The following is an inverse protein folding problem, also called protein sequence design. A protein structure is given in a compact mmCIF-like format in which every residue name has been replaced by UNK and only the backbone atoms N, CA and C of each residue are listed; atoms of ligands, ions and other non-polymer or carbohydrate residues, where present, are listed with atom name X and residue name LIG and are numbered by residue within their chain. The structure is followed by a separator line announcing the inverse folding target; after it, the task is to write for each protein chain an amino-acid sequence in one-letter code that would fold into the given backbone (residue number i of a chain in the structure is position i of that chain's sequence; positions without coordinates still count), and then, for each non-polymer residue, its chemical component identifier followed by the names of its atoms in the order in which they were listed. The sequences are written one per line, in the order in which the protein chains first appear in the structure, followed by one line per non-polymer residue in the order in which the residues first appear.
data_IF_730435444891
#
_entry.id   IF_730435444891
#
_cell.length_a   1.000
_cell.length_b   1.000
_cell.length_c   1.000
_cell.angle_alpha   90.00
_cell.angle_beta   90.00
_cell.angle_gamma   90.00
#
_symmetry.space_group_name_H-M   'P 1'
#
loop_
_entity.id
_entity.type
_entity.pdbx_description
1 polymer ?
#
# COMPACT_ATOMS: atom_id res chain seq x y z
N UNK A 1 60.86 -5.01 -1.76
CA UNK A 1 59.91 -3.90 -2.63
C UNK A 1 58.74 -4.87 -2.37
N UNK A 2 57.37 -4.23 -1.65
CA UNK A 2 55.85 -5.75 -1.84
C UNK A 2 55.10 -4.48 -1.97
N UNK A 3 55.08 -4.94 -3.32
CA UNK A 3 53.27 -3.51 -3.68
C UNK A 3 52.12 -4.77 -3.34
N UNK A 4 51.61 -3.76 -2.03
CA UNK A 4 50.52 -4.14 -1.55
C UNK A 4 49.05 -3.52 -2.64
N UNK A 5 48.65 -4.09 -3.49
CA UNK A 5 47.09 -4.15 -4.22
C UNK A 5 46.15 -3.81 -3.17
N UNK A 6 45.68 -2.55 -2.82
CA UNK A 6 43.97 -2.48 -2.36
C UNK A 6 43.07 -2.92 -3.44
N UNK A 7 42.38 -3.95 -3.78
CA UNK A 7 41.26 -3.79 -3.97
C UNK A 7 40.65 -3.60 -3.72
N UNK A 8 39.70 -2.34 -4.02
CA UNK A 8 38.71 -1.54 -4.21
C UNK A 8 37.27 -2.24 -4.33
N UNK A 9 36.58 -3.27 -3.16
CA UNK A 9 35.42 -4.04 -3.47
C UNK A 9 34.46 -2.61 -3.83
N UNK A 10 34.11 -2.33 -5.33
CA UNK A 10 32.80 -1.85 -5.76
C UNK A 10 31.59 -2.30 -4.87
N UNK A 11 31.01 -1.45 -3.94
CA UNK A 11 29.64 -2.19 -3.47
C UNK A 11 28.24 -1.89 -4.63
N UNK A 12 28.30 -3.06 -5.38
CA UNK A 12 27.27 -2.55 -6.49
C UNK A 12 26.04 -2.34 -5.70
N UNK A 13 25.25 -1.61 -5.86
CA UNK A 13 24.11 -0.74 -5.39
C UNK A 13 23.14 -2.38 -6.42
N UNK A 14 22.62 -3.05 -5.50
CA UNK A 14 21.55 -3.70 -5.80
C UNK A 14 20.59 -2.61 -5.94
N UNK A 15 20.07 -2.52 -7.35
CA UNK A 15 18.76 -1.46 -7.66
C UNK A 15 17.83 -2.69 -6.94
N UNK A 16 16.71 -1.77 -6.14
CA UNK A 16 15.94 -2.74 -5.74
C UNK A 16 15.40 -3.01 -6.83
N UNK A 17 14.81 -4.56 -6.38
CA UNK A 17 14.03 -5.36 -7.57
C UNK A 17 12.88 -4.60 -8.21
N UNK A 18 12.75 -4.76 -9.58
CA UNK A 18 11.58 -4.46 -10.16
C UNK A 18 10.40 -4.49 -9.12
N UNK A 19 9.83 -4.23 -8.62
CA UNK A 19 8.11 -3.94 -7.67
C UNK A 19 7.46 -4.71 -8.30
N UNK A 20 7.59 -6.19 -7.68
CA UNK A 20 6.56 -6.46 -8.52
C UNK A 20 5.03 -6.44 -7.80
N UNK A 21 4.05 -6.02 -8.53
CA UNK A 21 2.61 -5.78 -8.05
C UNK A 21 2.44 -6.57 -6.94
N UNK A 22 2.28 -5.66 -6.18
CA UNK A 22 1.54 -6.90 -4.44
C UNK A 22 0.21 -7.11 -4.92
N UNK A 23 -0.11 -8.74 -5.03
CA UNK A 23 -1.01 -9.39 -4.91
C UNK A 23 -1.55 -9.28 -3.07
N UNK A 24 -2.98 -9.88 -3.35
CA UNK A 24 -3.74 -10.04 -2.83
C UNK A 24 -3.54 -11.26 -2.27
N UNK A 25 -2.46 -11.86 -0.90
CA UNK A 25 -2.01 -13.13 -0.59
C UNK A 25 -2.92 -13.94 0.38
N UNK A 26 -3.61 -14.97 0.43
CA UNK A 26 -4.18 -15.26 1.76
C UNK A 26 -3.99 -16.17 3.17
N UNK A 27 -1.97 -16.39 2.09
CA UNK A 27 -1.54 -17.03 2.79
C UNK A 27 -0.25 -15.89 3.79
N UNK A 28 -0.48 -14.58 3.68
CA UNK A 28 0.16 -13.93 4.36
C UNK A 28 -0.02 -13.35 5.52
N UNK A 29 0.64 -13.31 6.94
CA UNK A 29 0.53 -12.59 8.38
C UNK A 29 -0.10 -10.95 7.77
N UNK A 30 -1.00 -10.81 7.88
CA UNK A 30 -1.74 -9.77 7.36
C UNK A 30 -1.60 -8.93 8.88
N UNK A 31 -1.31 -9.02 10.08
CA UNK A 31 -1.04 -8.62 10.89
C UNK A 31 0.85 -8.44 11.30
N UNK A 32 1.73 -8.78 10.85
CA UNK A 32 3.04 -8.82 10.40
C UNK A 32 3.62 -7.62 9.50
N UNK A 33 2.44 -7.88 8.23
CA UNK A 33 2.80 -6.97 7.20
C UNK A 33 2.29 -5.68 7.76
N UNK A 34 1.58 -5.58 8.56
CA UNK A 34 0.83 -3.79 8.91
C UNK A 34 1.84 -3.30 9.97
N UNK A 35 2.29 -4.32 10.85
CA UNK A 35 3.01 -3.62 11.39
C UNK A 35 4.31 -3.27 11.17
N UNK A 36 4.98 -4.50 10.15
CA UNK A 36 6.44 -4.36 9.14
C UNK A 36 6.14 -2.20 8.59
N UNK A 37 4.94 -2.24 8.13
CA UNK A 37 4.58 -0.93 6.98
C UNK A 37 4.59 0.34 8.50
N UNK A 38 4.07 -0.18 9.50
CA UNK A 38 4.00 1.13 10.25
C UNK A 38 5.10 1.64 10.69
N UNK A 39 6.24 0.49 10.84
CA UNK A 39 7.80 1.07 11.70
C UNK A 39 8.71 1.33 10.09
N UNK A 40 8.12 0.90 8.59
CA UNK A 40 8.45 1.82 7.50
C UNK A 40 8.12 3.06 7.63
N UNK A 41 7.20 3.33 7.62
CA UNK A 41 6.24 4.84 8.11
C UNK A 41 6.99 5.81 8.34
N UNK A 42 6.82 5.24 10.18
CA UNK A 42 7.82 5.86 11.38
C UNK A 42 9.11 6.39 10.66
N UNK A 43 10.00 5.80 9.98
CA UNK A 43 10.85 5.76 9.61
C UNK A 43 11.71 6.64 8.34
N UNK A 44 10.48 6.59 7.67
CA UNK A 44 10.26 7.28 6.59
C UNK A 44 9.64 9.03 6.60
N UNK A 45 8.55 9.18 7.21
CA UNK A 45 7.87 10.29 7.40
C UNK A 45 6.44 9.91 6.74
N UNK A 46 6.16 8.97 6.48
CA UNK A 46 4.81 8.62 5.80
C UNK A 46 3.41 7.69 6.15
N UNK A 47 3.25 7.74 5.83
CA UNK A 47 1.29 7.38 6.23
C UNK A 47 1.39 5.69 6.21
N UNK A 48 0.49 4.69 5.95
CA UNK A 48 -0.08 3.49 5.96
C UNK A 48 -1.50 3.60 4.98
N UNK A 49 -1.34 2.71 4.26
CA UNK A 49 -2.82 2.86 3.43
C UNK A 49 -2.86 1.38 3.40
N UNK A 50 -4.02 0.65 4.37
CA UNK A 50 -4.11 -0.83 3.96
C UNK A 50 -5.55 -0.92 3.35
N UNK A 51 -5.11 -1.66 1.90
CA UNK A 51 -6.09 -2.05 1.09
C UNK A 51 -6.25 -3.46 1.29
N UNK A 52 -7.69 -3.46 1.52
CA UNK A 52 -8.68 -4.48 1.84
C UNK A 52 -9.00 -4.99 0.54
N UNK A 53 -9.04 -6.11 -0.15
CA UNK A 53 -9.71 -6.96 -1.06
C UNK A 53 -9.16 -8.32 -1.16
N UNK A 54 -9.39 -9.09 -2.63
CA UNK A 54 -8.87 -10.21 -2.81
C UNK A 54 -8.99 -9.96 -4.03
N UNK A 55 -7.79 -11.59 -4.83
CA UNK A 55 -7.87 -11.78 -5.98
C UNK A 55 -9.13 -11.80 -6.82
N UNK A 56 -9.96 -12.07 -6.21
CA UNK A 56 -11.10 -12.60 -6.92
C UNK A 56 -12.16 -10.97 -6.88
N UNK A 57 -11.46 -9.94 -6.76
CA UNK A 57 -12.31 -8.85 -6.72
C UNK A 57 -11.96 -7.93 -7.89
N UNK A 58 -13.08 -7.81 -8.64
CA UNK A 58 -12.77 -7.03 -9.98
C UNK A 58 -12.56 -5.37 -9.86
N UNK A 59 -13.47 -4.72 -8.80
CA UNK A 59 -13.16 -3.39 -8.24
C UNK A 59 -11.73 -3.47 -7.88
N UNK A 60 -11.44 -4.24 -7.13
CA UNK A 60 -9.55 -4.14 -6.37
C UNK A 60 -8.86 -4.46 -7.72
N UNK A 61 -8.68 -4.99 -9.11
CA UNK A 61 -7.64 -4.93 -9.81
C UNK A 61 -8.23 -3.54 -10.98
N UNK A 62 -9.17 -2.96 -10.42
CA UNK A 62 -9.44 -1.78 -11.44
C UNK A 62 -9.14 -0.62 -10.43
N UNK A 63 -8.82 -0.70 -9.26
CA UNK A 63 -7.65 0.08 -8.48
C UNK A 63 -6.26 0.20 -9.12
N UNK A 64 -5.97 -1.03 -9.18
CA UNK A 64 -5.12 -1.28 -9.64
C UNK A 64 -4.14 -1.04 -10.54
N UNK A 65 -5.17 -1.36 -11.75
CA UNK A 65 -5.01 -1.34 -12.94
C UNK A 65 -5.17 0.53 -13.09
N UNK A 66 -5.72 1.25 -12.29
CA UNK A 66 -5.60 2.95 -12.02
C UNK A 66 -4.03 3.17 -11.88
N UNK A 67 -3.41 2.84 -10.51
CA UNK A 67 -1.89 3.43 -10.86
C UNK A 67 -1.28 2.60 -11.18
N UNK A 68 -1.74 1.31 -12.05
CA UNK A 68 -0.63 0.89 -13.11
C UNK A 68 -0.59 2.04 -14.69
N UNK A 69 -1.58 2.49 -14.38
CA UNK A 69 -1.84 3.55 -16.00
C UNK A 69 -1.28 4.78 -15.56
N UNK A 70 -1.66 5.47 -14.25
CA UNK A 70 -0.90 6.63 -13.96
C UNK A 70 0.37 6.71 -12.91
N UNK A 71 1.37 6.77 -13.90
CA UNK A 71 2.49 7.12 -12.90
C UNK A 71 2.32 7.84 -12.01
N UNK A 72 2.42 9.25 -12.08
CA UNK A 72 2.14 10.62 -11.15
C UNK A 72 1.40 10.42 -9.93
N UNK A 73 0.50 9.45 -9.70
CA UNK A 73 -0.56 9.15 -9.16
C UNK A 73 -0.04 7.85 -8.03
N UNK A 74 0.87 7.11 -9.01
CA UNK A 74 1.59 5.50 -8.37
C UNK A 74 2.98 6.31 -7.46
N UNK A 75 3.57 7.10 -8.62
CA UNK A 75 4.71 7.89 -7.56
C UNK A 75 3.94 8.42 -6.37
N UNK A 76 2.93 9.22 -6.16
CA UNK A 76 2.73 10.33 -5.18
C UNK A 76 2.28 9.10 -4.38
N UNK A 77 1.72 8.51 -4.31
CA UNK A 77 1.16 6.84 -3.31
C UNK A 77 2.68 6.84 -2.58
N UNK A 78 3.73 6.69 -3.28
CA UNK A 78 4.33 5.74 -3.11
C UNK A 78 5.45 6.39 -1.89
N UNK A 79 5.54 8.29 -2.42
CA UNK A 79 6.48 9.12 -1.82
C UNK A 79 5.42 9.30 -0.58
N UNK A 80 4.40 8.96 -0.23
CA UNK A 80 3.70 9.88 1.01
C UNK A 80 3.26 8.22 1.54
N UNK A 81 2.90 7.35 1.43
CA UNK A 81 2.09 5.90 1.98
C UNK A 81 3.18 5.01 1.80
N UNK A 82 2.99 3.99 2.70
CA UNK A 82 3.55 2.51 2.60
C UNK A 82 1.75 1.56 2.65
N UNK A 83 2.14 1.09 1.65
CA UNK A 83 0.59 0.45 1.27
C UNK A 83 1.13 -1.37 1.63
N UNK A 84 -0.50 -1.57 2.38
CA UNK A 84 -0.11 -2.79 2.64
C UNK A 84 -1.54 -3.36 1.64
N UNK A 85 -1.70 -4.53 1.13
CA UNK A 85 -2.57 -5.40 0.78
C UNK A 85 -2.88 -6.47 1.58
N UNK A 86 -4.25 -6.52 2.30
CA UNK A 86 -4.45 -6.99 3.74
C UNK A 86 -6.04 -8.07 2.69
N UNK A 87 -5.46 -9.62 2.34
CA UNK A 87 -6.75 -9.93 2.01
C UNK A 87 -7.95 -10.44 2.92
N UNK A 88 -8.40 -10.53 1.78
CA UNK A 88 -10.16 -10.83 2.46
C UNK A 88 -10.77 -11.86 1.22
N UNK A 89 -10.33 -13.13 1.07
CA UNK A 89 -11.24 -14.57 0.85
C UNK A 89 -11.73 -15.35 1.35
N UNK A 90 -12.56 -16.49 0.75
CA UNK A 90 -13.12 -17.44 1.62
C UNK A 90 -12.02 -18.38 2.50
N UNK A 91 -10.70 -18.50 1.76
CA UNK A 91 -9.29 -18.88 2.53
C UNK A 91 -9.14 -18.47 3.55
N UNK A 92 -9.13 -17.11 3.83
CA UNK A 92 -8.79 -15.99 4.82
C UNK A 92 -9.40 -14.93 5.22
N UNK A 93 -10.09 -14.66 5.57
CA UNK A 93 -11.40 -13.37 6.11
C UNK A 93 -10.26 -12.17 6.56
N UNK A 94 -8.92 -12.96 7.17
CA UNK A 94 -8.44 -11.57 7.96
C UNK A 94 -9.43 -10.89 8.85
N UNK A 95 -10.16 -11.70 10.03
CA UNK A 95 -11.01 -11.54 10.47
C UNK A 95 -10.74 -10.76 12.43
N UNK A 96 -9.68 -11.52 12.36
CA UNK A 96 -8.75 -11.16 14.01
C UNK A 96 -8.32 -9.70 13.53
N UNK A 97 -7.37 -9.34 12.28
CA UNK A 97 -7.10 -8.58 11.94
C UNK A 97 -8.20 -7.02 11.59
N UNK A 98 -9.05 -7.51 10.85
CA UNK A 98 -10.23 -6.64 10.63
C UNK A 98 -11.24 -5.66 11.30
N UNK A 99 -11.34 -6.90 12.98
CA UNK A 99 -11.93 -6.47 14.06
C UNK A 99 -11.30 -5.14 14.86
N UNK A 100 -10.28 -4.85 14.49
CA UNK A 100 -9.80 -3.39 14.71
C UNK A 100 -9.99 -1.85 14.16
N UNK A 101 -10.94 -2.63 13.14
CA UNK A 101 -11.05 -1.66 11.77
C UNK A 101 -13.04 -1.24 11.50
N UNK A 102 -13.43 -0.09 10.80
CA UNK A 102 -14.76 -0.12 11.20
C UNK A 102 -15.41 -1.21 10.15
N UNK A 103 -16.11 -1.75 9.93
CA UNK A 103 -16.70 -2.55 9.35
C UNK A 103 -16.53 -2.27 7.66
N UNK A 104 -16.19 -3.09 6.87
CA UNK A 104 -16.03 -2.96 5.08
C UNK A 104 -17.46 -3.31 4.66
N UNK A 105 -18.24 -2.25 4.01
CA UNK A 105 -19.06 -2.28 3.28
C UNK A 105 -18.83 -3.26 2.06
N UNK A 106 -17.77 -2.87 1.18
CA UNK A 106 -17.20 -3.21 -0.46
C UNK A 106 -16.00 -3.63 -0.24
N UNK A 107 -15.17 -3.72 -1.71
CA UNK A 107 -14.19 -4.18 -1.98
C UNK A 107 -13.82 -3.21 -2.75
N UNK A 108 -12.39 -2.60 -3.05
CA UNK A 108 -11.48 -3.00 -2.04
C UNK A 108 -11.93 -1.62 -0.99
N UNK A 109 -11.69 -1.47 -0.32
CA UNK A 109 -11.53 -0.64 1.10
C UNK A 109 -10.25 0.10 1.30
N UNK A 110 -10.41 1.14 1.76
CA UNK A 110 -8.74 1.75 2.01
C UNK A 110 -9.03 2.55 3.70
N UNK A 111 -8.06 1.48 4.17
CA UNK A 111 -7.89 2.99 5.69
C UNK A 111 -6.51 3.50 5.82
N UNK A 112 -7.08 4.88 5.86
CA UNK A 112 -5.28 5.55 6.26
C UNK A 112 -5.23 5.29 7.46
N UNK A 113 -3.65 5.10 7.90
CA UNK A 113 -3.25 4.85 9.29
C UNK A 113 -2.05 6.27 9.76
N UNK A 114 -1.70 6.72 10.78
CA UNK A 114 -0.91 7.45 11.01
C UNK A 114 0.11 6.24 11.35
N UNK A 115 1.65 6.63 11.09
CA UNK A 115 2.61 5.81 11.62
C UNK A 115 2.95 4.93 12.80
N UNK A 116 2.08 5.50 13.73
CA UNK A 116 1.94 4.68 15.18
C UNK A 116 0.79 4.05 15.13
N UNK A 117 -0.30 3.40 13.95
CA UNK A 117 -1.59 2.73 13.90
C UNK A 117 -2.69 3.74 14.01
N UNK A 118 -2.91 4.87 14.85
CA UNK A 118 -4.08 5.29 14.67
C UNK A 118 -4.82 5.72 13.08
N UNK A 119 -5.87 4.64 13.51
CA UNK A 119 -6.69 5.37 12.06
C UNK A 119 -7.16 6.67 11.94
N UNK A 120 -6.82 7.22 10.66
CA UNK A 120 -7.88 8.72 9.98
C UNK A 120 -8.60 8.66 9.43
N UNK A 121 -8.66 7.46 8.34
CA UNK A 121 -9.70 7.38 7.47
C UNK A 121 -10.31 6.15 7.05
N UNK A 122 -11.15 6.05 6.94
CA UNK A 122 -12.37 4.71 7.06
C UNK A 122 -12.67 4.89 5.51
N UNK A 123 -11.68 4.83 3.56
CA UNK A 123 -12.50 4.84 2.73
C UNK A 123 -13.24 4.03 2.16
N UNK A 124 -14.57 4.41 2.01
CA UNK A 124 -15.53 3.38 0.62
C UNK A 124 -14.95 3.99 -0.76
N UNK A 125 -14.28 2.88 -1.18
CA UNK A 125 -13.77 3.17 -2.43
C UNK A 125 -15.22 3.67 -3.87
N UNK A 126 -16.05 3.38 -3.23
CA UNK A 126 -17.47 3.61 -4.75
C UNK A 126 -17.57 5.27 -4.47
N UNK A 127 -16.81 6.08 -3.41
CA UNK A 127 -16.52 7.25 -3.54
C UNK A 127 -15.79 7.82 -4.70
N UNK A 128 -14.72 7.10 -5.24
CA UNK A 128 -13.73 7.11 -5.75
C UNK A 128 -14.03 6.89 -7.18
N UNK A 129 -15.11 6.09 -7.42
CA UNK A 129 -15.70 5.54 -8.95
C UNK A 129 -15.67 6.50 -9.48
N UNK A 130 -15.73 6.23 -11.28
CA UNK A 130 -16.39 6.98 -12.02
C UNK A 130 -16.44 6.27 -13.05
N UNK A 131 -17.67 5.54 -13.48
CA UNK A 131 -17.84 4.97 -15.16
C UNK A 131 -17.58 3.46 -14.02
N UNK A 132 -16.99 2.71 -15.14
CA UNK A 132 -16.38 1.28 -15.52
C UNK A 132 -15.34 1.08 -14.24
N UNK A 133 -14.70 2.20 -13.74
CA UNK A 133 -13.30 2.44 -12.45
C UNK A 133 -13.40 3.25 -11.57
N UNK A 134 -12.22 3.32 -11.20
CA UNK A 134 -11.63 4.84 -10.37
C UNK A 134 -11.68 5.92 -11.26
N UNK A 135 -11.77 7.00 -10.29
CA UNK A 135 -11.50 8.61 -11.07
C UNK A 135 -10.35 8.89 -10.73
N UNK A 136 -9.09 9.28 -11.92
CA UNK A 136 -7.74 9.78 -11.48
C UNK A 136 -7.68 11.04 -10.38
N UNK A 137 -8.88 12.14 -10.86
CA UNK A 137 -8.61 12.99 -9.72
C UNK A 137 -9.08 12.86 -8.59
N UNK A 138 -10.29 11.81 -8.40
CA UNK A 138 -10.96 11.58 -7.31
C UNK A 138 -9.74 11.04 -6.24
N UNK A 139 -9.18 10.22 -6.91
CA UNK A 139 -7.76 8.63 -6.49
C UNK A 139 -6.70 10.24 -5.97
N UNK A 140 -6.23 11.12 -6.76
CA UNK A 140 -5.26 11.53 -6.47
C UNK A 140 -5.83 12.40 -5.24
N UNK A 141 -7.10 13.54 -5.53
CA UNK A 141 -7.44 13.92 -4.12
C UNK A 141 -7.53 13.48 -3.31
N UNK A 142 -7.94 12.09 -2.85
CA UNK A 142 -8.12 11.42 -1.60
C UNK A 142 -6.77 11.18 -1.27
N UNK A 143 -5.34 11.13 -2.10
CA UNK A 143 -3.91 11.02 -1.74
C UNK A 143 -3.41 11.98 -1.11
N UNK A 144 -3.71 13.18 -1.47
CA UNK A 144 -3.20 14.51 -1.44
C UNK A 144 -3.84 14.83 0.31
N UNK A 145 -5.32 14.94 -0.01
CA UNK A 145 -5.53 15.04 1.53
C UNK A 145 -5.33 14.14 3.01
N UNK A 146 -4.98 13.22 2.48
CA UNK A 146 -4.26 12.27 3.85
C UNK A 146 -2.86 11.86 3.67
N UNK A 147 -2.50 12.57 2.93
CA UNK A 147 -0.81 12.58 2.79
C UNK A 147 -0.32 13.30 3.87
N UNK A 148 0.81 12.86 5.12
CA UNK A 148 1.23 13.54 5.92
C UNK A 148 1.82 14.87 6.07
N UNK A 149 1.67 15.55 6.75
CA UNK A 149 2.01 16.90 6.78
C UNK A 149 3.34 17.04 6.57
N UNK A 150 3.72 17.97 6.07
CA UNK A 150 5.70 18.23 6.11
C UNK A 150 5.95 19.14 7.47
#
# INVERSE_FOLDING_TARGET
MLFACAGALAQQSQGAPPEQRESFDPSRDAAKDIQAALRQAEASGRRVILDVGGEWCIWCRRLDSLFASHPEIEEYRRAHFVTVKVNWSPENKNEQVLSHYPKVAGYPHLFVLESDGTLLKSQDTGELEKGKGHDPEKVMAFLKKWAPSK
#
